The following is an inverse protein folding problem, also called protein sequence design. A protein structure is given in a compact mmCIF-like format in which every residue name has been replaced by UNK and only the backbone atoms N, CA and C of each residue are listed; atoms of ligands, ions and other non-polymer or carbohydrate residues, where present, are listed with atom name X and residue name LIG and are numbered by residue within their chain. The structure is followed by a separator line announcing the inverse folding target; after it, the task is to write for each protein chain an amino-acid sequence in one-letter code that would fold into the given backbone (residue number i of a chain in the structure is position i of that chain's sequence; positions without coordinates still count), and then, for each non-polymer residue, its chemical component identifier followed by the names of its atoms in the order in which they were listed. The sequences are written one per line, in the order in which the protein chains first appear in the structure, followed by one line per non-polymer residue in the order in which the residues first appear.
data_IF_239836996728
#
_entry.id   IF_239836996728
#
_cell.length_a   1.000
_cell.length_b   1.000
_cell.length_c   1.000
_cell.angle_alpha   90.00
_cell.angle_beta   90.00
_cell.angle_gamma   90.00
#
_symmetry.space_group_name_H-M   'P 1'
#
loop_
_entity.id
_entity.type
_entity.pdbx_description
1 polymer ?
#
# COMPACT_ATOMS: atom_id res chain seq x y z
N UNK A 1 3.60 -15.04 -17.82
CA UNK A 1 3.93 -14.67 -16.54
C UNK A 1 4.27 -13.19 -17.10
N UNK A 2 3.61 -12.04 -16.70
CA UNK A 2 3.60 -10.60 -16.75
C UNK A 2 4.73 -9.92 -15.72
N UNK A 3 5.88 -9.41 -15.98
CA UNK A 3 7.01 -9.09 -15.40
C UNK A 3 6.60 -7.53 -14.86
N UNK A 4 6.00 -7.51 -14.21
CA UNK A 4 5.43 -6.05 -13.87
C UNK A 4 6.70 -5.16 -13.45
N UNK A 5 6.69 -4.21 -14.21
CA UNK A 5 7.86 -3.21 -14.58
C UNK A 5 7.82 -2.25 -13.27
N UNK A 6 8.86 -1.65 -12.53
CA UNK A 6 9.16 -0.95 -11.67
C UNK A 6 7.71 0.24 -11.14
N UNK A 7 6.91 0.17 -12.19
CA UNK A 7 6.23 1.42 -12.56
C UNK A 7 4.44 1.45 -12.36
N UNK A 8 4.00 0.35 -12.36
CA UNK A 8 2.69 -0.05 -12.94
C UNK A 8 2.05 -0.67 -11.57
N UNK A 9 2.67 -0.63 -9.95
CA UNK A 9 1.89 -0.82 -8.73
C UNK A 9 0.54 -0.33 -9.12
N UNK A 10 -0.42 -0.60 -9.33
CA UNK A 10 -1.89 -0.13 -8.78
C UNK A 10 -2.21 0.01 -7.64
N UNK A 11 -2.92 1.09 -7.36
CA UNK A 11 -3.31 1.18 -5.73
C UNK A 11 -4.00 -0.05 -5.23
N UNK A 12 -4.88 -0.78 -5.72
CA UNK A 12 -5.66 -2.09 -5.67
C UNK A 12 -5.05 -2.45 -5.28
N UNK A 13 -4.03 -2.84 -6.44
CA UNK A 13 -2.56 -3.61 -5.84
C UNK A 13 -1.76 -3.99 -4.34
N UNK A 14 -1.45 -2.55 -3.93
CA UNK A 14 -1.33 -2.24 -2.71
C UNK A 14 -2.01 -2.85 -1.73
N UNK A 15 -3.42 -2.50 -1.67
CA UNK A 15 -4.45 -3.28 -0.87
C UNK A 15 -4.00 -4.95 -0.89
N UNK A 16 -4.25 -5.50 -1.55
CA UNK A 16 -4.10 -6.51 -1.91
C UNK A 16 -2.56 -7.13 -1.52
N UNK A 17 -1.36 -6.48 -1.55
CA UNK A 17 -0.20 -6.80 -0.91
C UNK A 17 -0.34 -6.73 0.70
N UNK A 18 -0.89 -5.91 1.31
CA UNK A 18 -0.77 -5.12 2.59
C UNK A 18 -1.66 -5.94 3.48
N UNK A 19 -2.90 -6.48 2.94
CA UNK A 19 -3.75 -7.68 3.61
C UNK A 19 -3.28 -9.04 3.72
N UNK A 20 -4.06 -9.24 5.17
CA UNK A 20 -4.17 -10.67 5.81
C UNK A 20 -4.43 -11.82 4.37
N UNK A 21 -3.21 -12.98 4.03
CA UNK A 21 -3.38 -13.47 3.41
C UNK A 21 -4.64 -14.97 3.76
N UNK A 22 -4.66 -15.80 3.20
CA UNK A 22 -5.27 -16.59 3.57
C UNK A 22 -5.18 -18.08 4.33
N UNK A 23 -5.15 -18.46 5.88
CA UNK A 23 -4.52 -19.05 6.92
C UNK A 23 -3.75 -20.14 6.63
N UNK A 24 -4.24 -20.67 5.42
CA UNK A 24 -3.15 -21.82 4.57
C UNK A 24 -1.78 -21.13 4.34
N UNK A 25 -1.82 -20.33 4.17
CA UNK A 25 -0.84 -19.39 3.23
C UNK A 25 -0.48 -18.89 3.72
N UNK A 26 -0.31 -18.77 5.50
CA UNK A 26 0.24 -18.25 5.92
C UNK A 26 1.88 -18.67 6.77
N UNK A 27 2.68 -17.63 6.92
CA UNK A 27 4.26 -17.98 7.33
C UNK A 27 4.81 -18.75 8.29
N UNK A 28 4.72 -19.77 9.18
CA UNK A 28 5.21 -20.65 10.29
C UNK A 28 6.47 -19.56 10.16
N UNK A 29 6.90 -19.33 11.50
CA UNK A 29 8.19 -19.07 12.35
C UNK A 29 8.60 -20.09 13.33
N UNK A 30 9.59 -20.30 13.52
CA UNK A 30 9.78 -21.60 14.33
C UNK A 30 9.82 -21.34 15.84
N UNK A 31 8.61 -20.74 16.48
CA UNK A 31 8.01 -21.04 17.73
C UNK A 31 6.31 -21.20 18.08
N UNK A 32 5.77 -21.41 16.90
CA UNK A 32 4.30 -21.54 16.68
C UNK A 32 3.73 -20.01 16.05
N UNK A 33 3.86 -19.31 15.95
CA UNK A 33 3.62 -17.78 15.67
C UNK A 33 3.58 -18.11 14.39
N UNK A 34 2.47 -17.25 13.75
CA UNK A 34 2.21 -17.51 12.20
C UNK A 34 2.26 -16.17 11.87
N UNK A 35 2.52 -16.45 10.37
CA UNK A 35 2.43 -14.44 9.71
C UNK A 35 2.05 -14.28 8.46
N UNK A 36 0.64 -13.67 8.83
CA UNK A 36 -0.08 -13.34 7.82
C UNK A 36 -0.39 -12.55 6.75
N UNK A 37 0.35 -11.39 7.06
CA UNK A 37 0.41 -9.99 6.25
C UNK A 37 1.78 -9.98 6.57
N UNK A 38 2.53 -8.15 5.35
CA UNK A 38 3.92 -7.68 5.78
C UNK A 38 4.14 -7.04 6.99
N UNK A 39 3.11 -6.11 7.59
CA UNK A 39 2.89 -5.92 8.96
C UNK A 39 3.76 -6.58 9.95
N UNK A 40 2.94 -7.96 10.13
CA UNK A 40 3.51 -9.08 11.01
C UNK A 40 4.13 -9.58 10.87
N UNK A 41 5.10 -9.61 9.33
CA UNK A 41 6.38 -10.06 8.89
C UNK A 41 7.27 -8.80 9.35
N UNK A 42 7.08 -7.74 9.28
CA UNK A 42 7.98 -6.77 9.92
C UNK A 42 8.06 -6.77 11.27
N UNK A 43 7.07 -6.65 12.15
CA UNK A 43 7.36 -7.06 13.67
C UNK A 43 7.82 -8.00 13.70
N UNK A 44 7.94 -9.26 13.43
CA UNK A 44 8.68 -10.82 13.47
C UNK A 44 10.31 -9.91 13.25
N UNK A 45 10.46 -9.57 11.89
CA UNK A 45 11.43 -9.14 11.97
C UNK A 45 12.03 -7.89 12.91
N UNK A 46 11.54 -7.24 13.42
CA UNK A 46 11.91 -6.41 14.19
C UNK A 46 12.37 -7.13 15.69
N UNK A 47 11.33 -7.72 16.57
CA UNK A 47 11.74 -8.73 17.62
C UNK A 47 12.65 -9.82 17.52
N UNK A 48 12.34 -10.59 16.74
CA UNK A 48 13.28 -12.11 16.26
C UNK A 48 14.74 -11.70 16.79
N UNK A 49 15.66 -12.54 17.57
CA UNK A 49 16.51 -12.60 17.59
C UNK A 49 17.38 -13.28 15.93
N UNK A 50 18.59 -12.69 16.50
CA UNK A 50 19.90 -13.37 15.05
C UNK A 50 19.88 -14.48 14.43
N UNK A 51 19.98 -15.36 15.47
CA UNK A 51 19.93 -16.84 15.16
C UNK A 51 18.40 -17.54 14.69
N UNK A 52 17.20 -16.98 15.13
CA UNK A 52 15.85 -17.40 14.63
C UNK A 52 15.95 -16.81 13.26
N UNK A 53 16.60 -15.51 12.67
CA UNK A 53 16.75 -15.26 11.26
C UNK A 53 17.74 -16.25 10.71
N UNK A 54 18.56 -16.22 10.86
CA UNK A 54 19.53 -17.36 10.46
C UNK A 54 19.24 -18.78 10.18
N UNK A 55 18.03 -19.37 10.28
CA UNK A 55 17.52 -20.34 10.19
C UNK A 55 16.62 -20.87 8.62
N UNK A 56 15.63 -19.24 8.79
CA UNK A 56 15.00 -18.68 7.42
C UNK A 56 16.08 -18.48 6.45
N UNK A 57 17.39 -17.62 7.19
CA UNK A 57 17.92 -16.54 5.61
C UNK A 57 19.31 -17.20 5.81
N UNK A 58 19.96 -18.25 4.80
CA UNK A 58 21.40 -19.13 4.55
C UNK A 58 21.82 -18.19 3.12
N UNK A 59 23.16 -18.79 3.14
CA UNK A 59 23.40 -18.41 1.45
C UNK A 59 22.82 -18.48 0.61
N UNK A 60 21.97 -19.91 0.48
CA UNK A 60 21.63 -20.41 -0.78
C UNK A 60 19.89 -20.39 -0.42
N UNK A 61 19.08 -19.79 0.56
CA UNK A 61 18.03 -19.77 0.66
C UNK A 61 17.87 -18.39 1.47
N UNK A 62 16.77 -17.39 1.20
CA UNK A 62 15.42 -16.81 2.14
C UNK A 62 14.18 -17.45 2.19
N UNK A 63 13.92 -17.50 3.30
CA UNK A 63 12.23 -18.32 2.96
C UNK A 63 11.37 -17.11 3.22
N UNK A 64 11.39 -15.90 4.01
CA UNK A 64 10.94 -14.83 3.15
C UNK A 64 10.78 -13.96 2.61
N UNK A 65 11.58 -14.09 1.83
CA UNK A 65 11.39 -13.87 -0.08
C UNK A 65 11.01 -14.83 -0.85
N UNK A 66 10.89 -15.96 -0.60
CA UNK A 66 10.13 -17.16 -1.26
C UNK A 66 8.72 -16.87 -0.59
N UNK A 67 8.42 -16.49 0.63
CA UNK A 67 7.10 -16.10 1.12
C UNK A 67 6.10 -15.22 -0.07
N UNK A 68 7.11 -14.14 0.33
CA UNK A 68 6.98 -12.90 -0.64
C UNK A 68 6.43 -12.60 -1.97
N UNK A 69 7.35 -13.73 -2.55
CA UNK A 69 7.17 -14.05 -3.82
C UNK A 69 5.76 -14.55 -4.40
N UNK A 70 5.83 -15.78 -3.49
CA UNK A 70 4.70 -16.98 -4.04
C UNK A 70 3.80 -16.44 -3.71
N UNK A 71 3.73 -16.21 -2.02
CA UNK A 71 2.08 -16.08 -1.68
C UNK A 71 1.77 -14.37 -1.53
N UNK A 72 2.65 -13.31 -1.25
CA UNK A 72 1.86 -11.77 -1.01
C UNK A 72 2.49 -11.11 -2.68
N UNK A 73 2.77 -11.81 -3.70
CA UNK A 73 2.87 -11.76 -4.88
C UNK A 73 3.33 -10.59 -5.37
N UNK A 74 4.64 -9.90 -3.82
CA UNK A 74 5.24 -8.74 -4.28
C UNK A 74 6.71 -8.43 -4.52
N UNK A 75 7.40 -9.20 -6.01
CA UNK A 75 8.53 -9.81 -7.02
C UNK A 75 9.32 -8.71 -6.30
N UNK A 76 9.11 -7.31 -6.25
CA UNK A 76 10.25 -6.10 -5.67
C UNK A 76 10.53 -6.18 -4.76
N UNK A 77 9.77 -6.73 -3.26
CA UNK A 77 10.39 -6.83 -1.95
C UNK A 77 10.83 -8.21 -2.09
N UNK A 78 10.35 -8.73 -2.68
CA UNK A 78 11.06 -10.40 -2.83
C UNK A 78 12.35 -9.99 -3.01
N UNK A 79 12.59 -9.18 -4.20
CA UNK A 79 14.49 -9.32 -4.68
C UNK A 79 15.15 -8.87 -3.85
N UNK A 80 14.31 -7.44 -3.06
CA UNK A 80 14.98 -7.04 -2.41
C UNK A 80 15.96 -7.43 -1.24
N UNK A 81 14.49 -8.32 -0.49
CA UNK A 81 14.81 -9.44 0.31
C UNK A 81 16.02 -10.04 0.06
N UNK A 82 15.65 -10.83 -0.72
CA UNK A 82 17.24 -11.55 -1.26
C UNK A 82 18.82 -10.99 -1.08
N UNK A 83 18.55 -9.43 -1.22
CA UNK A 83 19.94 -8.41 -1.21
C UNK A 83 19.75 -8.26 0.34
N UNK A 84 18.88 -8.60 1.17
CA UNK A 84 19.01 -8.05 3.33
C UNK A 84 19.63 -9.50 3.31
N UNK A 85 20.85 -9.60 3.87
CA UNK A 85 21.83 -10.60 4.40
C UNK A 85 22.00 -10.25 5.94
N UNK A 86 21.21 -9.25 6.54
CA UNK A 86 20.95 -9.26 7.94
C UNK A 86 19.68 -8.87 8.24
N UNK A 87 18.98 -9.42 9.39
CA UNK A 87 17.70 -9.06 10.16
C UNK A 87 17.32 -7.94 9.99
N UNK A 88 17.77 -6.93 10.12
CA UNK A 88 17.99 -5.09 10.98
C UNK A 88 17.52 -4.74 9.35
N UNK A 89 18.10 -5.47 7.90
CA UNK A 89 18.39 -4.74 6.61
C UNK A 89 17.00 -5.11 6.01
N UNK A 90 16.71 -6.63 6.52
CA UNK A 90 15.41 -7.08 6.32
C UNK A 90 14.03 -6.38 6.99
N UNK A 91 14.57 -6.09 7.82
CA UNK A 91 13.32 -4.98 8.29
C UNK A 91 13.15 -3.69 7.96
N UNK A 92 14.12 -3.26 7.80
CA UNK A 92 14.31 -1.80 7.07
C UNK A 92 13.83 -2.04 5.97
N UNK A 93 13.85 -2.90 4.94
CA UNK A 93 13.45 -3.34 3.59
C UNK A 93 11.69 -3.30 3.59
N UNK A 94 11.70 -4.45 4.24
CA UNK A 94 9.73 -4.65 4.56
C UNK A 94 9.27 -3.20 5.32
N UNK A 95 9.60 -2.59 6.06
CA UNK A 95 8.58 -1.17 6.62
C UNK A 95 8.70 -0.06 5.33
N UNK A 96 9.92 -0.41 4.53
CA UNK A 96 10.20 0.82 3.78
C UNK A 96 8.93 0.66 2.50
N UNK A 97 8.74 -0.81 2.00
CA UNK A 97 7.93 -0.59 0.75
C UNK A 97 6.63 -0.94 1.55
N UNK A 98 6.26 -1.30 3.22
CA UNK A 98 5.02 -0.86 3.45
C UNK A 98 4.57 0.41 3.86
N UNK A 99 5.23 1.50 4.00
CA UNK A 99 5.37 3.16 4.21
C UNK A 99 5.15 3.36 2.58
N UNK A 100 5.65 3.03 1.43
CA UNK A 100 5.21 3.06 -0.14
C UNK A 100 3.71 2.86 -0.26
N UNK A 101 3.35 1.18 -0.11
CA UNK A 101 2.41 1.18 -0.53
C UNK A 101 0.91 1.78 -0.29
N UNK A 102 1.22 2.43 1.69
CA UNK A 102 0.02 2.85 2.09
C UNK A 102 0.25 4.08 1.55
N UNK A 103 1.33 5.14 1.39
CA UNK A 103 1.38 6.35 0.65
C UNK A 103 0.51 6.10 -0.86
N UNK A 104 0.69 4.77 -1.58
CA UNK A 104 -0.20 4.78 -2.57
C UNK A 104 -1.59 4.69 -2.58
N UNK A 105 -1.91 4.05 -1.45
CA UNK A 105 -3.59 3.81 -1.19
C UNK A 105 -3.77 5.25 -0.88
N UNK A 106 -3.20 6.04 0.35
CA UNK A 106 -3.47 7.41 0.35
C UNK A 106 -4.12 8.44 -0.55
N UNK A 107 -2.65 8.28 -1.82
CA UNK A 107 -2.79 9.25 -2.72
C UNK A 107 -4.19 8.85 -3.52
N UNK A 108 -4.84 7.67 -3.85
CA UNK A 108 -6.29 7.49 -4.17
C UNK A 108 -7.27 7.71 -3.29
N UNK A 109 -7.34 7.85 -2.11
CA UNK A 109 -8.21 8.08 -1.24
C UNK A 109 -8.25 9.54 -1.19
N UNK A 110 -7.48 10.33 -1.12
CA UNK A 110 -7.09 12.05 -1.54
C UNK A 110 -7.95 12.28 -2.55
N UNK A 111 -7.41 11.72 -3.87
CA UNK A 111 -7.58 12.15 -5.70
C UNK A 111 -9.56 11.95 -5.62
N UNK A 112 -9.69 10.86 -4.94
CA UNK A 112 -11.25 10.32 -5.50
C UNK A 112 -12.42 11.35 -4.42
N UNK A 113 -11.59 11.67 -3.53
CA UNK A 113 -12.64 12.52 -2.21
C UNK A 113 -12.92 14.07 -2.95
N UNK A 114 -11.21 14.44 -3.42
CA UNK A 114 -10.94 16.11 -3.66
C UNK A 114 -11.84 16.58 -4.55
N UNK A 115 -12.14 15.92 -6.03
CA UNK A 115 -12.93 15.86 -7.16
C UNK A 115 -14.59 16.33 -7.01
N UNK A 116 -14.59 15.11 -5.62
CA UNK A 116 -15.78 15.09 -5.69
C UNK A 116 -16.42 16.16 -5.09
N UNK A 117 -15.71 16.56 -4.06
CA UNK A 117 -16.38 18.00 -3.29
C UNK A 117 -16.57 18.76 -3.67
N UNK A 118 -15.28 19.37 -4.48
CA UNK A 118 -14.92 20.89 -5.02
C UNK A 118 -15.52 21.00 -6.04
N UNK A 119 -16.21 20.11 -7.43
CA UNK A 119 -16.90 20.12 -8.49
C UNK A 119 -18.33 20.09 -8.52
N UNK A 120 -18.79 19.71 -6.78
CA UNK A 120 -20.14 19.73 -6.81
C UNK A 120 -20.42 21.50 -5.72
N UNK A 121 -19.12 22.05 -5.47
CA UNK A 121 -19.35 23.14 -4.72
C UNK A 121 -19.20 24.44 -5.75
N UNK A 122 -18.32 24.45 -6.60
CA UNK A 122 -17.91 25.33 -8.00
C UNK A 122 -18.88 25.60 -9.31
N UNK A 123 -19.62 24.56 -9.42
CA UNK A 123 -20.88 24.13 -10.09
C UNK A 123 -22.21 24.81 -9.11
N UNK A 124 -22.13 24.83 -7.96
CA UNK A 124 -23.22 25.71 -6.93
C UNK A 124 -22.58 26.75 -6.94
N UNK A 125 -21.76 27.34 -6.85
CA UNK A 125 -21.37 28.47 -7.11
C UNK A 125 -21.65 29.43 -8.53
N UNK A 126 -21.13 29.14 -9.66
CA UNK A 126 -21.26 29.00 -10.94
C UNK A 126 -23.01 29.46 -11.37
N UNK A 127 -23.16 28.64 -11.23
CA UNK A 127 -25.20 28.66 -11.00
C UNK A 127 -25.68 29.88 -10.26
N UNK A 128 -25.25 29.69 -8.93
CA UNK A 128 -26.16 30.45 -8.10
C UNK A 128 -25.57 32.05 -8.47
N UNK A 129 -24.41 32.27 -8.92
CA UNK A 129 -23.98 33.60 -9.59
C UNK A 129 -24.78 33.99 -11.16
N UNK A 130 -24.77 33.13 -11.93
CA UNK A 130 -25.78 33.05 -13.12
C UNK A 130 -27.13 33.68 -12.78
N UNK A 131 -27.57 32.75 -11.88
CA UNK A 131 -29.28 32.63 -11.40
C UNK A 131 -29.23 34.27 -10.48
N UNK A 132 -28.25 34.60 -10.34
CA UNK A 132 -27.78 36.51 -8.93
C UNK A 132 -27.87 36.96 -10.04
N UNK A 133 -27.23 37.39 -11.25
CA UNK A 133 -27.11 38.16 -12.13
C UNK A 133 -28.90 37.88 -12.80
N UNK A 134 -29.48 37.05 -13.66
CA UNK A 134 -30.93 36.97 -14.05
C UNK A 134 -31.55 37.41 -13.40
N UNK A 135 -31.28 37.28 -11.96
CA UNK A 135 -32.81 37.57 -11.08
C UNK A 135 -32.74 39.29 -10.94
N UNK A 136 -31.26 39.59 -10.39
CA UNK A 136 -31.12 41.18 -10.96
C UNK A 136 -31.33 42.14 -11.91
N UNK A 137 -31.09 41.27 -13.39
CA UNK A 137 -31.65 41.84 -14.36
C UNK A 137 -32.89 42.30 -14.54
N UNK A 138 -33.72 41.17 -14.28
CA UNK A 138 -35.20 41.09 -14.73
C UNK A 138 -35.33 42.41 -13.21
N UNK A 139 -35.19 42.38 -12.18
CA UNK A 139 -35.55 43.68 -11.48
C UNK A 139 -35.47 44.84 -11.84
N UNK A 140 -34.35 45.16 -11.82
CA UNK A 140 -33.72 46.21 -12.48
C UNK A 140 -34.69 46.92 -14.02
N UNK A 141 -35.14 45.74 -14.44
CA UNK A 141 -36.22 46.12 -15.60
C UNK A 141 -37.43 46.68 -15.73
N UNK A 142 -38.00 46.15 -14.12
CA UNK A 142 -39.27 46.46 -13.65
C UNK A 142 -39.38 47.89 -12.93
N UNK A 143 -38.39 48.47 -12.86
CA UNK A 143 -38.76 49.38 -12.08
C UNK A 143 -37.95 50.28 -12.32
#
# INVERSE_FOLDING_TARGET
MIKIAKNNLLPEDANLILNDVVPKHEFNIHMGTSIKNLQELAEALEIMDNDAFKHHVTKEKNDFSNWVKDIIEDVELSNDLLKAKTRKKAFETVSQRIEQLEKLKSGLVVKDKTNFFTDRFLIGLIFGLALGFVISAIINNLV
#
